data_IF_342894643607
#
_entry.id   IF_342894643607
#
_cell.length_a   1.000
_cell.length_b   1.000
_cell.length_c   1.000
_cell.angle_alpha   90.00
_cell.angle_beta   90.00
_cell.angle_gamma   90.00
#
_symmetry.space_group_name_H-M   'P 1'
#
loop_
_entity.id
_entity.type
_entity.pdbx_description
1 polymer ?
#
# COMPACT_ATOMS: atom_id res chain seq x y z
N UNK A 1 5.61 -45.19 21.10
CA UNK A 1 6.50 -44.14 21.93
C UNK A 1 7.41 -43.94 21.29
N UNK A 2 7.36 -42.78 20.09
CA UNK A 2 8.24 -42.39 18.87
C UNK A 2 8.60 -41.38 19.40
N UNK A 3 10.33 -41.30 19.53
CA UNK A 3 10.58 -39.95 19.66
C UNK A 3 11.20 -39.24 18.11
N UNK A 4 10.73 -38.45 18.34
CA UNK A 4 10.91 -37.24 17.00
C UNK A 4 12.19 -36.13 17.29
N UNK A 5 13.48 -36.44 17.05
CA UNK A 5 14.51 -36.13 17.02
C UNK A 5 14.40 -34.58 16.40
N UNK A 6 14.82 -33.89 17.10
CA UNK A 6 14.57 -32.01 16.77
C UNK A 6 16.42 -31.48 16.13
N UNK A 7 16.76 -31.55 15.01
CA UNK A 7 17.92 -30.87 14.22
C UNK A 7 17.63 -29.48 14.04
N UNK A 8 18.54 -28.90 15.07
CA UNK A 8 18.78 -27.60 15.10
C UNK A 8 20.01 -27.42 14.84
N UNK A 9 20.21 -26.42 13.54
CA UNK A 9 21.09 -26.36 12.92
C UNK A 9 21.80 -24.72 13.22
N UNK A 10 22.89 -25.02 13.97
CA UNK A 10 23.62 -23.00 14.33
C UNK A 10 24.51 -23.15 13.49
N UNK A 11 24.15 -22.03 12.27
CA UNK A 11 25.10 -21.36 11.31
C UNK A 11 26.33 -20.10 12.59
N UNK A 12 27.38 -20.29 12.61
CA UNK A 12 27.68 -19.25 13.36
C UNK A 12 28.98 -18.60 12.12
N UNK A 13 28.52 -17.35 12.00
CA UNK A 13 30.00 -16.86 10.51
C UNK A 13 31.02 -16.19 11.43
N UNK A 14 32.49 -16.45 11.42
CA UNK A 14 33.07 -15.78 11.80
C UNK A 14 33.30 -14.90 11.18
N UNK A 15 33.82 -13.84 11.51
CA UNK A 15 34.28 -12.61 10.71
C UNK A 15 35.62 -12.28 10.76
N UNK A 16 36.81 -12.67 10.01
CA UNK A 16 38.15 -12.56 10.74
C UNK A 16 38.42 -11.22 9.68
N UNK A 17 39.10 -10.90 11.03
CA UNK A 17 39.66 -9.10 10.24
C UNK A 17 40.91 -9.46 9.85
N UNK A 18 41.40 -8.79 8.65
CA UNK A 18 42.42 -8.61 8.04
C UNK A 18 42.91 -7.00 7.61
N UNK A 19 43.65 -6.71 8.39
CA UNK A 19 44.26 -5.55 8.10
C UNK A 19 45.97 -5.53 7.33
N UNK A 20 46.59 -4.01 6.81
CA UNK A 20 47.46 -4.37 6.57
C UNK A 20 47.55 -4.28 4.72
N UNK A 21 47.74 -3.51 4.31
CA UNK A 21 49.09 -2.06 4.04
C UNK A 21 49.58 -1.45 2.82
N UNK A 22 49.61 -0.45 2.84
CA UNK A 22 50.57 0.57 3.14
C UNK A 22 51.55 0.77 1.47
N UNK A 23 51.44 2.65 1.14
CA UNK A 23 52.43 3.13 0.35
C UNK A 23 52.39 4.13 -0.74
N UNK A 24 52.26 4.99 -0.32
CA UNK A 24 53.27 6.24 -0.92
C UNK A 24 53.37 6.44 -2.73
N UNK A 25 53.71 7.90 -3.46
CA UNK A 25 54.40 8.80 -3.58
C UNK A 25 53.90 9.87 -3.87
N UNK A 26 53.49 10.91 -3.67
CA UNK A 26 54.39 12.28 -4.04
C UNK A 26 55.02 12.83 -5.66
N UNK A 27 54.51 13.78 -5.90
CA UNK A 27 54.49 15.07 -5.50
C UNK A 27 53.78 16.31 -6.43
N UNK A 28 53.83 17.24 -6.61
CA UNK A 28 54.17 19.14 -6.89
C UNK A 28 53.40 19.92 -6.18
N UNK A 29 53.86 20.84 -5.91
CA UNK A 29 53.38 22.21 -5.88
C UNK A 29 53.16 23.11 -6.71
N UNK A 30 51.75 24.19 -6.80
CA UNK A 30 52.62 25.73 -6.91
C UNK A 30 51.58 26.79 -6.32
N UNK A 31 52.57 27.45 -5.62
CA UNK A 31 51.68 28.65 -4.96
C UNK A 31 51.56 29.91 -6.10
N UNK A 32 50.15 30.41 -5.88
CA UNK A 32 50.21 31.61 -6.16
C UNK A 32 49.33 32.77 -5.40
N UNK A 33 49.87 33.36 -4.50
CA UNK A 33 49.85 34.40 -3.75
C UNK A 33 49.82 35.89 -4.20
N UNK A 34 48.48 36.90 -4.48
CA UNK A 34 48.65 38.14 -4.74
C UNK A 34 47.54 38.66 -4.08
N UNK A 35 47.65 39.97 -3.42
CA UNK A 35 46.97 40.84 -2.28
C UNK A 35 46.18 41.73 -3.41
N UNK A 36 45.05 42.08 -3.03
CA UNK A 36 45.39 43.63 -2.31
C UNK A 36 43.52 44.16 -2.34
N UNK A 37 43.47 44.98 -1.60
CA UNK A 37 43.09 45.95 -1.23
C UNK A 37 41.19 46.26 -1.65
N UNK A 38 40.46 46.31 -0.10
CA UNK A 38 40.29 47.61 0.61
C UNK A 38 38.95 48.46 -0.08
N UNK A 39 37.78 48.43 0.52
CA UNK A 39 37.47 49.55 0.76
C UNK A 39 36.00 49.78 2.06
N UNK A 40 36.49 50.11 2.94
CA UNK A 40 35.72 50.85 3.69
C UNK A 40 34.98 51.88 3.95
N UNK A 41 33.43 51.74 3.99
CA UNK A 41 32.56 52.80 4.22
C UNK A 41 31.62 52.09 5.50
N UNK A 42 31.84 53.35 6.80
CA UNK A 42 30.95 52.92 7.76
C UNK A 42 29.45 53.84 7.93
N UNK A 43 28.79 53.33 8.63
CA UNK A 43 27.41 53.89 9.18
C UNK A 43 26.27 53.85 8.71
N UNK A 44 24.71 53.55 9.66
CA UNK A 44 25.02 53.89 11.30
C UNK A 44 23.87 52.99 11.76
N UNK A 45 23.74 53.14 12.38
CA UNK A 45 22.51 51.93 13.64
C UNK A 45 21.34 52.59 13.87
N UNK A 46 19.87 52.09 13.30
CA UNK A 46 18.97 52.84 14.31
C UNK A 46 17.77 51.29 14.61
N UNK A 47 17.70 51.38 15.84
CA UNK A 47 16.63 50.31 15.92
C UNK A 47 15.67 50.06 16.17
N UNK A 48 14.47 48.55 16.07
CA UNK A 48 13.49 48.26 15.34
C UNK A 48 12.62 48.79 15.67
N UNK A 49 11.23 49.00 14.87
CA UNK A 49 9.52 49.18 15.28
C UNK A 49 9.28 47.96 15.17
N UNK A 50 8.06 47.23 16.04
CA UNK A 50 7.77 45.95 16.06
C UNK A 50 6.37 46.39 15.40
N UNK A 51 6.04 46.02 13.95
CA UNK A 51 5.15 45.91 13.21
C UNK A 51 4.61 44.53 13.46
N UNK A 52 3.73 44.36 13.91
CA UNK A 52 2.71 43.33 13.82
C UNK A 52 2.15 43.01 12.57
N UNK A 53 2.78 41.81 11.85
CA UNK A 53 1.91 40.90 11.08
C UNK A 53 1.98 39.92 10.94
N UNK A 54 0.49 39.68 11.39
CA UNK A 54 0.11 38.21 11.84
C UNK A 54 0.04 37.33 10.23
N UNK A 55 1.18 37.41 9.61
CA UNK A 55 1.01 36.33 8.57
C UNK A 55 0.61 35.21 8.98
N UNK A 56 -1.12 35.24 9.21
CA UNK A 56 -1.78 33.70 9.26
C UNK A 56 -1.27 32.86 7.46
N UNK A 57 -0.22 32.24 7.37
CA UNK A 57 0.17 31.22 6.34
C UNK A 57 -1.57 30.45 6.10
N UNK A 58 -1.84 31.06 4.78
CA UNK A 58 -3.07 30.16 4.59
C UNK A 58 -2.09 28.63 4.16
N UNK A 59 -1.98 27.70 4.47
CA UNK A 59 -1.53 26.49 4.15
C UNK A 59 -2.74 26.15 3.06
N UNK A 60 -2.06 26.56 1.75
CA UNK A 60 -2.82 26.05 0.61
C UNK A 60 -2.47 24.53 0.56
N UNK A 61 -3.70 23.70 0.36
CA UNK A 61 -3.89 22.50 0.57
C UNK A 61 -3.73 22.17 -0.93
N UNK A 62 -2.42 22.14 -1.18
CA UNK A 62 -2.26 21.73 -3.02
C UNK A 62 -2.40 20.14 -3.24
N UNK A 63 -3.53 20.00 -4.11
CA UNK A 63 -3.65 18.18 -4.50
C UNK A 63 -2.50 18.04 -5.13
N UNK A 64 -2.39 16.75 -4.57
CA UNK A 64 -1.37 15.81 -5.04
C UNK A 64 -1.51 15.36 -6.63
N UNK A 65 -0.70 15.22 -7.56
CA UNK A 65 -0.64 15.14 -9.18
C UNK A 65 -0.91 13.42 -9.06
N UNK A 66 -2.25 13.25 -9.64
CA UNK A 66 -2.18 11.55 -10.17
C UNK A 66 -2.47 11.41 -11.20
N UNK A 67 -1.55 9.94 -11.19
CA UNK A 67 -1.37 9.40 -12.75
C UNK A 67 -1.85 7.85 -12.17
N UNK A 68 -2.29 7.51 -13.54
CA UNK A 68 -3.11 6.33 -13.31
C UNK A 68 -3.02 5.24 -14.78
N UNK A 69 -2.45 4.33 -13.95
CA UNK A 69 -1.74 3.22 -15.40
C UNK A 69 -3.11 2.40 -15.29
N UNK A 70 -3.83 2.45 -16.39
CA UNK A 70 -4.96 1.32 -16.80
C UNK A 70 -4.79 0.10 -17.31
N UNK A 71 -3.63 0.08 -17.74
CA UNK A 71 -3.03 -1.46 -18.27
C UNK A 71 -2.63 -2.02 -17.48
N UNK A 72 -2.07 -1.76 -16.22
CA UNK A 72 -1.49 -2.33 -14.64
C UNK A 72 -2.32 -2.70 -14.21
N UNK A 73 -3.41 -1.63 -13.78
CA UNK A 73 -4.32 -1.55 -13.34
C UNK A 73 -3.95 -1.05 -11.63
N UNK A 74 -3.18 0.28 -11.50
CA UNK A 74 -2.83 0.97 -10.31
C UNK A 74 -2.99 2.60 -10.87
N UNK A 75 -2.56 3.05 -9.28
CA UNK A 75 -2.80 4.49 -9.92
C UNK A 75 -1.49 5.24 -8.80
N UNK A 76 -0.91 6.38 -8.72
CA UNK A 76 -0.16 6.82 -8.43
C UNK A 76 0.01 8.26 -7.89
N UNK A 77 -0.13 8.73 -6.64
CA UNK A 77 0.05 10.05 -6.46
C UNK A 77 1.41 10.49 -5.80
N UNK A 78 1.30 11.82 -6.57
CA UNK A 78 3.31 12.29 -6.45
C UNK A 78 2.53 13.64 -6.02
N UNK A 79 3.14 14.33 -4.94
CA UNK A 79 3.74 15.78 -4.21
C UNK A 79 3.61 16.57 -5.54
N UNK A 80 2.73 17.77 -5.50
CA UNK A 80 2.94 18.93 -6.05
C UNK A 80 4.33 19.60 -6.67
N UNK A 81 5.26 19.21 -5.30
CA UNK A 81 6.64 19.68 -6.03
C UNK A 81 7.02 19.19 -7.13
N UNK A 82 6.97 18.47 -7.66
CA UNK A 82 7.43 17.34 -8.52
C UNK A 82 6.81 17.55 -9.89
N UNK A 83 5.79 17.99 -10.21
CA UNK A 83 5.25 18.13 -11.26
C UNK A 83 5.92 18.68 -12.72
N UNK A 84 7.43 19.02 -12.55
CA UNK A 84 7.94 19.74 -13.34
C UNK A 84 9.26 18.90 -13.26
N UNK A 85 9.62 17.67 -12.57
CA UNK A 85 11.14 17.18 -12.50
C UNK A 85 10.90 15.96 -12.46
N UNK A 86 9.72 15.16 -13.00
CA UNK A 86 9.63 13.41 -13.40
C UNK A 86 8.78 13.32 -14.42
N UNK A 87 9.59 12.40 -15.23
CA UNK A 87 8.54 11.71 -16.73
C UNK A 87 8.70 9.95 -16.08
N UNK A 88 7.28 9.86 -16.95
CA UNK A 88 6.79 8.15 -16.56
C UNK A 88 6.65 7.85 -17.75
N UNK A 89 7.56 7.16 -18.42
CA UNK A 89 7.94 5.80 -19.77
C UNK A 89 6.99 4.47 -19.48
N UNK A 90 5.69 4.25 -19.89
CA UNK A 90 5.38 3.53 -20.12
C UNK A 90 6.21 1.89 -21.12
N UNK A 91 6.09 0.95 -20.71
CA UNK A 91 7.26 -0.08 -21.12
C UNK A 91 6.28 -1.42 -20.59
N UNK A 92 5.68 -2.10 -22.12
CA UNK A 92 4.86 -3.68 -21.78
C UNK A 92 4.28 -3.99 -20.75
N UNK A 93 5.00 -4.40 -19.56
CA UNK A 93 4.61 -5.03 -17.97
C UNK A 93 4.65 -3.86 -17.03
N UNK A 94 5.72 -2.67 -17.27
CA UNK A 94 6.54 -1.91 -16.33
C UNK A 94 6.22 -0.36 -16.76
N UNK A 95 6.45 0.00 -15.99
CA UNK A 95 6.59 1.92 -16.10
C UNK A 95 8.05 1.80 -15.03
N UNK A 96 8.47 3.09 -15.70
CA UNK A 96 9.98 3.94 -15.52
C UNK A 96 9.38 5.67 -15.34
N UNK A 97 9.48 5.31 -13.95
CA UNK A 97 10.16 6.82 -13.29
C UNK A 97 11.36 7.46 -13.43
N UNK A 98 11.66 8.57 -14.26
CA UNK A 98 12.96 9.45 -14.05
C UNK A 98 12.78 10.51 -13.44
N UNK A 99 13.57 11.23 -12.96
CA UNK A 99 13.84 12.30 -12.56
C UNK A 99 14.49 13.07 -14.02
N UNK A 100 14.01 14.16 -14.19
CA UNK A 100 14.13 15.23 -15.09
C UNK A 100 14.36 16.48 -14.45
N UNK A 101 16.38 16.27 -15.09
CA UNK A 101 17.33 16.99 -14.87
C UNK A 101 17.22 18.39 -15.05
N UNK A 102 17.83 19.51 -15.02
CA UNK A 102 17.14 20.96 -15.08
C UNK A 102 18.00 20.72 -16.75
N UNK A 103 19.05 20.41 -17.63
CA UNK A 103 19.25 20.26 -18.75
C UNK A 103 19.01 19.14 -19.66
N UNK A 104 17.61 18.97 -18.75
CA UNK A 104 17.29 18.28 -19.94
C UNK A 104 17.32 16.52 -20.17
N UNK A 105 18.39 15.45 -19.15
CA UNK A 105 18.45 14.54 -18.95
C UNK A 105 17.83 13.83 -18.23
N UNK A 106 17.79 12.67 -18.18
CA UNK A 106 16.56 11.18 -17.89
C UNK A 106 17.61 10.90 -16.78
N UNK A 107 17.76 11.00 -15.28
CA UNK A 107 18.14 9.74 -14.36
C UNK A 107 17.20 8.89 -14.45
N UNK A 108 17.43 7.50 -13.87
CA UNK A 108 16.16 6.71 -13.64
C UNK A 108 16.05 6.47 -12.02
N UNK A 109 14.65 6.63 -11.54
CA UNK A 109 14.40 7.07 -10.15
C UNK A 109 14.12 5.38 -9.41
N UNK A 110 12.69 4.71 -10.19
CA UNK A 110 12.51 3.73 -9.83
C UNK A 110 11.70 3.23 -11.35
N UNK A 111 11.15 2.07 -11.14
CA UNK A 111 10.57 1.03 -12.13
C UNK A 111 9.45 0.41 -11.10
N UNK A 112 8.34 0.23 -11.81
CA UNK A 112 7.31 -1.00 -11.39
C UNK A 112 6.94 -1.37 -12.35
N UNK A 113 7.25 -3.11 -12.14
CA UNK A 113 7.15 -4.41 -12.67
C UNK A 113 6.21 -4.86 -12.25
N UNK A 114 5.31 -5.59 -13.41
CA UNK A 114 4.23 -6.55 -13.11
C UNK A 114 4.83 -8.29 -13.78
N UNK A 115 4.71 -8.84 -13.17
CA UNK A 115 5.41 -10.46 -13.51
C UNK A 115 3.90 -10.80 -13.27
N UNK A 116 3.53 -12.26 -13.55
CA UNK A 116 3.23 -13.11 -13.19
C UNK A 116 3.81 -13.92 -12.04
N UNK A 117 3.13 -14.81 -11.34
CA UNK A 117 3.73 -15.64 -10.28
C UNK A 117 4.97 -16.48 -10.61
N UNK A 118 4.80 -17.15 -11.80
CA UNK A 118 5.95 -17.99 -12.61
C UNK A 118 7.04 -17.34 -13.14
N UNK A 119 6.34 -15.87 -13.55
CA UNK A 119 7.75 -15.47 -14.00
C UNK A 119 8.68 -14.13 -12.71
N UNK A 120 7.84 -14.16 -11.67
CA UNK A 120 8.54 -13.66 -10.61
C UNK A 120 9.21 -14.66 -9.71
N UNK A 121 8.62 -16.00 -9.71
CA UNK A 121 9.86 -16.92 -9.39
C UNK A 121 10.98 -17.30 -10.06
N UNK A 122 10.91 -17.01 -11.48
CA UNK A 122 12.15 -17.06 -12.19
C UNK A 122 13.36 -16.14 -11.58
N UNK A 123 12.82 -14.31 -11.50
CA UNK A 123 13.46 -13.44 -11.13
C UNK A 123 13.96 -13.74 -9.72
N UNK A 124 13.30 -14.16 -9.09
CA UNK A 124 13.92 -14.12 -7.66
C UNK A 124 14.89 -15.32 -7.72
N UNK A 125 14.59 -16.95 -8.72
CA UNK A 125 15.98 -17.26 -8.32
C UNK A 125 16.88 -17.26 -9.40
N UNK A 126 17.31 -16.51 -10.65
CA UNK A 126 18.38 -15.63 -10.94
C UNK A 126 18.85 -14.91 -10.42
N UNK A 127 18.21 -13.93 -9.18
CA UNK A 127 18.84 -12.90 -8.85
C UNK A 127 19.45 -13.33 -7.73
N UNK A 128 20.64 -13.78 -7.95
CA UNK A 128 21.76 -14.19 -6.62
C UNK A 128 23.21 -12.79 -7.24
N UNK A 129 23.24 -12.11 -8.27
CA UNK A 129 24.83 -11.20 -7.72
C UNK A 129 24.02 -9.79 -8.35
N UNK A 130 22.52 -9.59 -8.94
CA UNK A 130 22.49 -8.52 -9.15
C UNK A 130 21.29 -7.16 -8.59
N UNK A 131 22.33 -6.07 -7.41
CA UNK A 131 21.07 -5.54 -6.81
C UNK A 131 19.66 -5.69 -6.64
N UNK A 132 19.72 -5.86 -5.57
CA UNK A 132 18.52 -6.21 -5.22
C UNK A 132 17.11 -5.44 -4.98
N UNK A 133 16.07 -6.16 -6.00
CA UNK A 133 14.85 -5.87 -6.37
C UNK A 133 14.38 -4.99 -5.49
N UNK A 134 13.63 -3.39 -5.69
CA UNK A 134 13.58 -2.99 -4.21
C UNK A 134 12.28 -2.57 -3.84
N UNK A 135 11.72 -3.94 -3.48
CA UNK A 135 10.80 -4.50 -2.98
C UNK A 135 9.57 -4.91 -3.97
N UNK A 136 9.26 -5.76 -2.97
CA UNK A 136 7.66 -6.28 -3.64
C UNK A 136 6.46 -5.29 -3.07
N UNK A 137 6.06 -4.61 -3.83
CA UNK A 137 4.82 -3.59 -3.64
C UNK A 137 3.84 -4.09 -3.33
N UNK A 138 3.05 -5.12 -4.41
CA UNK A 138 2.22 -5.72 -4.26
C UNK A 138 2.04 -7.39 -4.38
N UNK A 139 1.46 -8.32 -3.98
CA UNK A 139 1.63 -9.88 -4.70
C UNK A 139 -0.14 -10.31 -4.40
N UNK A 140 -0.22 -10.71 -5.40
CA UNK A 140 -1.49 -10.98 -5.98
C UNK A 140 -1.61 -12.32 -6.23
N UNK A 141 -2.94 -13.76 -6.26
CA UNK A 141 -3.02 -14.56 -6.90
C UNK A 141 -2.35 -14.82 -8.22
N UNK A 142 -2.63 -13.74 -9.38
CA UNK A 142 -2.06 -13.89 -10.86
C UNK A 142 -0.81 -12.96 -10.73
N UNK A 143 -0.61 -12.04 -9.71
CA UNK A 143 0.41 -11.04 -10.51
C UNK A 143 1.33 -10.86 -9.21
N UNK A 144 2.67 -10.48 -9.45
CA UNK A 144 3.24 -9.66 -8.57
C UNK A 144 4.07 -8.02 -9.20
N UNK A 145 3.54 -7.01 -8.08
CA UNK A 145 4.49 -5.94 -8.73
C UNK A 145 5.82 -5.80 -7.66
N UNK A 146 6.89 -5.73 -8.42
CA UNK A 146 8.03 -5.37 -8.02
C UNK A 146 8.48 -3.59 -8.46
N UNK A 147 9.13 -3.35 -7.53
CA UNK A 147 9.82 -2.22 -7.87
C UNK A 147 11.31 -1.67 -7.61
N UNK A 148 12.08 -1.39 -8.88
CA UNK A 148 13.48 -1.79 -9.04
C UNK A 148 14.00 0.36 -8.76
N UNK A 149 15.46 -0.11 -8.30
CA UNK A 149 16.16 1.18 -7.59
C UNK A 149 17.26 1.64 -8.20
N UNK A 150 17.94 2.78 -8.47
CA UNK A 150 19.05 2.84 -8.54
C UNK A 150 19.59 3.23 -7.03
N UNK A 151 20.24 2.94 -6.35
CA UNK A 151 21.10 2.92 -5.15
C UNK A 151 22.22 3.88 -5.38
N UNK A 152 23.12 3.53 -6.72
CA UNK A 152 24.66 4.01 -7.16
C UNK A 152 24.75 4.87 -7.67
N UNK A 153 23.98 5.78 -8.05
CA UNK A 153 23.93 6.96 -9.73
C UNK A 153 24.11 7.97 -9.27
N UNK A 154 25.37 8.68 -8.32
CA UNK A 154 24.79 10.27 -8.14
C UNK A 154 26.28 10.86 -8.72
N UNK A 155 27.11 10.07 -9.60
CA UNK A 155 28.30 10.28 -9.60
C UNK A 155 28.61 11.71 -10.49
N UNK A 156 27.76 11.92 -11.46
CA UNK A 156 27.77 13.59 -12.16
C UNK A 156 26.66 14.43 -11.87
N UNK A 157 26.22 14.25 -10.31
CA UNK A 157 25.32 15.57 -10.39
C UNK A 157 26.21 16.13 -9.27
N UNK A 158 25.25 18.03 -9.41
CA UNK A 158 25.92 19.10 -8.49
C UNK A 158 25.47 18.69 -7.25
N UNK A 159 25.58 19.45 -6.14
CA UNK A 159 25.80 18.92 -4.58
C UNK A 159 24.19 19.33 -4.22
N UNK A 160 23.33 20.11 -5.51
CA UNK A 160 22.02 20.84 -5.28
C UNK A 160 21.27 19.84 -6.04
N UNK A 161 21.97 19.03 -7.17
CA UNK A 161 20.65 17.99 -7.36
C UNK A 161 21.04 17.07 -7.19
N UNK A 162 21.90 16.49 -6.07
CA UNK A 162 21.77 15.32 -5.55
C UNK A 162 20.84 15.45 -4.30
N UNK A 163 20.79 16.98 -3.87
CA UNK A 163 20.23 17.10 -2.58
C UNK A 163 18.56 16.69 -2.81
N UNK A 164 18.00 17.32 -3.56
CA UNK A 164 16.66 17.46 -4.91
C UNK A 164 16.66 15.74 -5.31
N UNK A 165 17.49 15.48 -5.50
CA UNK A 165 17.08 13.90 -5.74
C UNK A 165 17.20 12.80 -4.74
N UNK A 166 18.10 13.24 -4.05
CA UNK A 166 17.43 12.38 -2.01
C UNK A 166 16.48 13.11 -1.96
N UNK A 167 15.88 13.91 -1.50
CA UNK A 167 14.60 14.30 -1.03
C UNK A 167 13.60 13.86 -2.04
N UNK A 168 13.39 13.37 -3.04
CA UNK A 168 12.78 13.13 -4.60
C UNK A 168 12.67 11.43 -4.00
N UNK A 169 13.63 10.70 -3.65
CA UNK A 169 13.88 9.11 -3.45
C UNK A 169 13.20 9.00 -2.15
N UNK A 170 13.13 9.79 -1.53
CA UNK A 170 12.92 9.42 0.30
C UNK A 170 11.21 10.37 0.00
N UNK A 171 11.19 11.45 -0.44
CA UNK A 171 9.35 11.44 -0.78
C UNK A 171 8.41 10.68 -1.95
N UNK A 172 9.25 10.01 -2.56
CA UNK A 172 8.63 8.79 -3.42
C UNK A 172 8.14 7.79 -2.75
N UNK A 173 9.59 7.29 -2.14
CA UNK A 173 9.31 5.95 -1.08
C UNK A 173 8.32 5.77 -0.07
N UNK A 174 8.32 7.17 1.11
CA UNK A 174 6.72 6.92 1.50
C UNK A 174 5.35 7.13 0.81
N UNK A 175 5.37 7.37 -0.52
CA UNK A 175 3.96 6.67 -1.01
C UNK A 175 3.71 6.12 -2.22
N UNK A 176 5.21 5.83 -2.31
CA UNK A 176 4.89 3.93 -2.55
C UNK A 176 4.67 2.98 -1.92
N UNK A 177 4.95 2.98 -0.67
CA UNK A 177 4.86 2.29 0.13
C UNK A 177 3.22 1.94 0.59
N UNK A 178 2.48 3.41 0.58
CA UNK A 178 1.46 3.82 0.39
C UNK A 178 0.65 3.44 -0.85
N UNK A 179 1.38 3.48 -1.81
CA UNK A 179 0.71 2.95 -3.36
C UNK A 179 -0.54 2.53 -3.10
N UNK A 180 -1.91 2.77 -3.29
CA UNK A 180 -3.02 2.21 -3.71
C UNK A 180 -3.25 1.72 -5.28
N UNK A 181 -2.58 0.39 -5.26
CA UNK A 181 -2.88 -0.46 -6.15
C UNK A 181 -5.14 -0.68 -6.64
N UNK A 182 -4.92 0.21 -7.15
CA UNK A 182 -6.68 -0.14 -7.87
C UNK A 182 -6.28 -0.47 -8.72
N UNK A 183 -6.74 -2.17 -8.89
CA UNK A 183 -6.69 -3.09 -9.93
C UNK A 183 -7.91 -2.76 -10.90
N UNK A 184 -8.05 -1.50 -11.80
CA UNK A 184 -9.32 -1.13 -12.74
C UNK A 184 -9.20 -2.37 -14.13
N UNK A 185 -10.37 -3.00 -14.09
CA UNK A 185 -10.62 -3.82 -14.38
C UNK A 185 -10.88 -5.20 -13.68
N UNK A 186 -10.54 -5.23 -12.42
CA UNK A 186 -11.16 -6.32 -11.22
C UNK A 186 -13.04 -5.97 -10.92
N UNK A 187 -13.75 -6.15 -12.57
CA UNK A 187 -14.72 -5.65 -11.52
C UNK A 187 -15.79 -6.63 -10.46
N UNK A 188 -16.04 -6.12 -9.75
CA UNK A 188 -16.70 -6.67 -8.24
C UNK A 188 -17.82 -7.91 -8.97
N UNK A 189 -16.53 -9.40 -8.91
CA UNK A 189 -16.82 -10.18 -9.11
C UNK A 189 -18.55 -10.60 -8.17
N UNK A 190 -19.66 -9.85 -8.59
CA UNK A 190 -20.69 -10.25 -7.96
C UNK A 190 -20.82 -12.07 -7.91
N UNK A 191 -21.04 -12.45 -6.90
CA UNK A 191 -20.99 -14.06 -6.26
C UNK A 191 -22.69 -14.40 -6.82
N UNK A 192 -22.83 -15.44 -7.48
CA UNK A 192 -24.35 -15.97 -7.85
C UNK A 192 -24.76 -17.16 -6.56
N UNK A 193 -25.36 -17.04 -5.51
CA UNK A 193 -25.42 -17.72 -4.38
C UNK A 193 -25.84 -19.26 -4.90
N UNK A 194 -26.33 -18.93 -5.96
CA UNK A 194 -26.82 -20.59 -6.69
C UNK A 194 -25.76 -21.24 -7.21
N UNK A 195 -24.93 -20.56 -7.86
CA UNK A 195 -23.74 -21.15 -8.31
C UNK A 195 -22.35 -21.18 -7.56
N UNK A 196 -22.40 -20.86 -6.21
CA UNK A 196 -21.34 -21.76 -5.32
C UNK A 196 -21.64 -23.04 -4.51
N UNK A 197 -20.67 -23.46 -4.80
CA UNK A 197 -20.12 -24.96 -4.21
C UNK A 197 -19.50 -25.23 -3.20
N UNK A 198 -18.87 -26.11 -2.03
CA UNK A 198 -18.05 -26.08 -1.60
C UNK A 198 -16.81 -26.54 -1.96
N UNK A 199 -15.80 -25.85 -2.15
CA UNK A 199 -14.66 -26.14 -2.44
C UNK A 199 -14.33 -24.90 -3.57
N UNK A 200 -15.10 -24.36 -4.19
CA UNK A 200 -14.73 -22.76 -4.81
C UNK A 200 -13.75 -21.89 -3.90
N UNK A 201 -13.30 -21.28 -4.92
CA UNK A 201 -12.32 -20.17 -4.33
C UNK A 201 -12.64 -19.21 -4.92
N UNK A 202 -12.90 -17.70 -4.03
CA UNK A 202 -13.26 -16.46 -4.60
C UNK A 202 -11.58 -15.57 -3.98
N UNK A 203 -10.81 -14.84 -4.47
CA UNK A 203 -9.87 -14.06 -4.25
C UNK A 203 -9.11 -15.03 -3.01
N UNK A 204 -8.64 -15.75 -3.34
CA UNK A 204 -7.49 -16.85 -2.26
C UNK A 204 -8.76 -17.39 -0.92
N UNK A 205 -9.70 -16.85 -1.19
CA UNK A 205 -10.66 -17.80 0.05
C UNK A 205 -11.51 -19.23 -0.59
N UNK A 206 -11.42 -20.13 0.20
CA UNK A 206 -11.99 -21.15 -0.25
C UNK A 206 -13.56 -21.33 0.84
N UNK A 207 -14.26 -21.25 -0.21
CA UNK A 207 -15.78 -21.87 0.31
C UNK A 207 -15.53 -23.42 1.36
N UNK A 208 -16.24 -23.38 2.64
CA UNK A 208 -16.18 -24.39 3.48
C UNK A 208 -17.35 -24.55 3.92
N UNK A 209 -18.08 -24.06 3.70
CA UNK A 209 -19.62 -24.38 3.60
C UNK A 209 -20.72 -22.85 2.97
N UNK A 210 -21.74 -23.61 2.37
CA UNK A 210 -23.00 -23.17 1.73
C UNK A 210 -24.10 -23.14 2.30
N UNK A 211 -25.24 -22.61 2.83
CA UNK A 211 -26.37 -22.94 3.35
C UNK A 211 -27.22 -21.64 3.36
N UNK A 212 -28.39 -22.22 2.29
CA UNK A 212 -29.29 -21.46 1.66
C UNK A 212 -30.68 -21.71 2.40
N UNK A 213 -31.75 -20.72 2.47
CA UNK A 213 -33.31 -20.79 2.26
C UNK A 213 -33.65 -20.10 1.69
N UNK A 214 -34.26 -20.87 0.42
CA UNK A 214 -35.68 -20.43 0.06
C UNK A 214 -36.42 -19.02 0.42
N UNK A 215 -36.73 -18.29 -1.06
CA UNK A 215 -37.40 -17.36 -0.37
C UNK A 215 -39.51 -18.38 0.06
N UNK A 216 -39.61 -17.66 1.35
CA UNK A 216 -41.52 -18.06 1.16
C UNK A 216 -42.27 -17.73 0.10
N UNK A 217 -43.19 -18.76 -0.39
CA UNK A 217 -44.45 -18.49 -1.49
C UNK A 217 -44.75 -17.21 -0.79
N UNK A 218 -45.14 -16.60 0.19
CA UNK A 218 -45.96 -15.54 0.93
C UNK A 218 -44.94 -14.09 0.47
N UNK A 219 -43.84 -14.57 -0.20
CA UNK A 219 -43.45 -12.74 -0.42
C UNK A 219 -42.71 -12.87 -1.74
N UNK A 220 -44.12 -12.86 -2.57
CA UNK A 220 -43.99 -13.17 -4.07
C UNK A 220 -43.48 -11.61 -4.74
N UNK A 221 -43.36 -10.73 -3.95
CA UNK A 221 -42.83 -9.54 -4.09
C UNK A 221 -41.21 -9.16 -3.97
N UNK A 222 -40.66 -9.74 -2.98
CA UNK A 222 -39.08 -9.91 -3.21
C UNK A 222 -38.27 -10.54 -3.98
N UNK A 223 -37.81 -9.50 -4.94
CA UNK A 223 -36.84 -10.03 -5.65
C UNK A 223 -35.52 -10.48 -5.67
N UNK A 224 -35.53 -10.76 -4.09
CA UNK A 224 -34.46 -11.57 -3.93
C UNK A 224 -34.19 -13.21 -4.64
N UNK A 225 -33.36 -13.82 -4.71
CA UNK A 225 -32.99 -15.51 -5.07
C UNK A 225 -33.31 -16.29 -3.83
N UNK A 226 -33.29 -15.68 -2.35
CA UNK A 226 -32.83 -16.55 -0.95
C UNK A 226 -33.61 -15.73 0.66
N UNK A 227 -34.51 -16.10 1.15
CA UNK A 227 -34.49 -15.57 2.56
C UNK A 227 -33.23 -15.68 3.55
N UNK A 228 -32.37 -16.18 3.02
CA UNK A 228 -31.29 -16.50 3.71
C UNK A 228 -30.03 -17.08 3.14
N UNK A 229 -28.91 -16.64 2.45
CA UNK A 229 -27.45 -17.05 2.37
C UNK A 229 -26.84 -17.07 3.50
N UNK A 230 -26.39 -18.29 3.78
CA UNK A 230 -25.09 -17.96 4.54
C UNK A 230 -23.81 -18.73 4.10
N UNK A 231 -22.20 -18.34 3.62
CA UNK A 231 -21.40 -18.44 3.07
C UNK A 231 -19.96 -18.90 3.93
N UNK A 232 -19.43 -19.77 4.39
CA UNK A 232 -18.25 -19.77 5.20
C UNK A 232 -16.99 -19.76 4.46
N UNK A 233 -16.43 -19.04 4.22
CA UNK A 233 -15.15 -19.06 3.36
C UNK A 233 -13.83 -19.11 4.43
N UNK A 234 -12.72 -19.76 4.21
CA UNK A 234 -11.19 -20.71 4.87
C UNK A 234 -10.44 -19.87 3.71
N UNK A 235 -9.17 -19.43 4.37
CA UNK A 235 -8.20 -18.73 4.36
C UNK A 235 -7.68 -16.97 4.78
N UNK A 236 -7.66 -16.42 4.19
CA UNK A 236 -6.78 -15.14 4.40
C UNK A 236 -6.66 -14.45 3.71
N UNK A 237 -7.38 -13.20 3.14
CA UNK A 237 -7.07 -11.99 2.42
C UNK A 237 -6.57 -10.86 2.71
N UNK A 238 -5.44 -10.23 2.77
CA UNK A 238 -5.52 -8.65 2.87
C UNK A 238 -6.68 -7.76 1.92
N UNK A 239 -7.64 -6.76 2.80
CA UNK A 239 -8.30 -5.91 2.57
C UNK A 239 -8.26 -4.44 3.36
N UNK A 240 -8.36 -3.27 2.58
CA UNK A 240 -8.59 -2.00 2.63
C UNK A 240 -10.13 -1.72 2.56
N UNK A 241 -10.16 -0.76 3.73
CA UNK A 241 -12.05 0.10 3.76
C UNK A 241 -11.59 0.77 4.86
N UNK A 242 -12.87 1.26 5.25
CA UNK A 242 -13.45 2.52 5.92
C UNK A 242 -14.02 1.46 7.36
N UNK A 243 -13.67 1.94 8.19
CA UNK A 243 -14.58 1.61 9.88
C UNK A 243 -14.94 2.71 10.44
N UNK A 244 -15.99 2.19 11.01
CA UNK A 244 -16.69 2.84 12.05
C UNK A 244 -16.62 1.64 13.66
N UNK A 245 -16.47 2.49 14.51
CA UNK A 245 -16.27 1.74 16.25
C UNK A 245 -17.65 1.96 16.68
N UNK A 246 -18.87 1.49 16.77
CA UNK A 246 -20.05 1.22 17.14
C UNK A 246 -19.77 1.29 18.85
N UNK A 247 -20.80 1.30 19.42
CA UNK A 247 -21.25 1.29 21.07
C UNK A 247 -21.55 0.13 21.03
N UNK A 248 -21.05 -0.40 21.96
CA UNK A 248 -20.73 -1.67 22.18
C UNK A 248 -22.31 -2.20 22.99
N UNK A 249 -23.54 -1.32 22.98
CA UNK A 249 -24.36 -1.33 23.40
C UNK A 249 -25.77 -1.87 22.30
N UNK A 250 -25.16 -1.65 20.92
CA UNK A 250 -25.57 -1.81 19.72
C UNK A 250 -25.14 -2.67 19.05
N UNK A 251 -23.97 -2.93 19.04
CA UNK A 251 -23.38 -3.75 18.44
C UNK A 251 -21.86 -4.24 18.83
N UNK A 252 -21.14 -5.34 17.83
CA UNK A 252 -20.28 -5.73 18.00
C UNK A 252 -18.69 -5.56 17.49
N UNK A 253 -18.66 -4.29 18.15
CA UNK A 253 -17.35 -3.78 18.08
C UNK A 253 -17.39 -2.81 16.70
N UNK A 254 -16.03 -3.40 15.91
CA UNK A 254 -15.83 -2.34 14.69
C UNK A 254 -16.37 -3.12 13.41
N UNK A 255 -17.27 -2.14 12.40
CA UNK A 255 -18.12 -2.09 11.60
C UNK A 255 -16.88 -2.33 10.45
N UNK A 256 -16.86 -2.85 9.42
CA UNK A 256 -15.56 -2.23 8.34
C UNK A 256 -16.43 -2.12 7.19
N UNK A 257 -16.41 -1.15 6.03
CA UNK A 257 -16.53 -1.45 4.59
C UNK A 257 -15.29 -1.45 3.56
N UNK A 258 -15.33 -2.71 3.26
CA UNK A 258 -14.35 -3.31 2.52
C UNK A 258 -14.38 -2.17 1.14
N UNK A 259 -13.02 -1.71 0.73
CA UNK A 259 -13.15 -1.09 -1.09
C UNK A 259 -13.27 -1.56 -1.89
N UNK A 260 -14.29 -1.58 -2.67
CA UNK A 260 -14.56 -2.09 -3.73
C UNK A 260 -13.74 -2.49 -4.79
N UNK A 261 -12.51 -2.58 -4.54
CA UNK A 261 -11.62 -3.00 -6.06
C UNK A 261 -10.73 -3.78 -5.25
N UNK A 262 -11.11 -4.41 -4.18
CA UNK A 262 -9.76 -5.75 -3.57
C UNK A 262 -10.56 -7.12 -4.08
N UNK A 263 -11.53 -7.24 -4.85
CA UNK A 263 -11.87 -8.73 -5.47
C UNK A 263 -12.54 -9.89 -4.45
N UNK A 264 -12.90 -8.72 -2.97
CA UNK A 264 -13.54 -9.04 -1.95
C UNK A 264 -14.95 -9.84 -2.45
N UNK A 265 -15.07 -10.87 -1.79
CA UNK A 265 -16.36 -11.59 -2.30
C UNK A 265 -17.50 -11.46 -1.73
N UNK A 266 -18.50 -11.08 -3.22
CA UNK A 266 -19.22 -10.25 -2.35
C UNK A 266 -20.51 -11.40 -3.20
N UNK A 267 -21.60 -11.37 -2.67
CA UNK A 267 -22.92 -12.18 -2.74
C UNK A 267 -24.04 -11.39 -3.46
N UNK A 268 -24.45 -11.36 -4.31
CA UNK A 268 -25.45 -10.80 -5.14
C UNK A 268 -26.67 -11.46 -5.16
N UNK A 269 -27.75 -11.34 -3.98
CA UNK A 269 -28.95 -11.16 -3.71
C UNK A 269 -29.76 -11.01 -4.48
N UNK A 270 -30.03 -9.85 -5.40
CA UNK A 270 -30.71 -9.62 -6.29
C UNK A 270 -30.47 -9.83 -7.73
N UNK A 271 -31.62 -10.25 -8.22
CA UNK A 271 -31.42 -10.10 -9.97
C UNK A 271 -31.23 -8.64 -10.11
N UNK A 272 -31.89 -7.93 -9.95
CA UNK A 272 -31.46 -6.06 -10.60
C UNK A 272 -30.30 -5.67 -9.89
N UNK A 273 -28.96 -5.23 -11.24
CA UNK A 273 -28.34 -5.01 -10.12
C UNK A 273 -27.98 -3.71 -9.39
N UNK A 274 -29.36 -2.91 -9.89
CA UNK A 274 -29.36 -1.33 -9.12
C UNK A 274 -30.08 -1.93 -7.71
N UNK A 275 -30.45 -2.81 -7.43
CA UNK A 275 -31.31 -3.07 -6.30
C UNK A 275 -30.05 -3.87 -4.98
N UNK A 276 -28.69 -3.84 -5.49
CA UNK A 276 -27.94 -4.32 -4.39
C UNK A 276 -27.30 -3.42 -3.79
N UNK A 277 -28.22 -2.72 -3.04
CA UNK A 277 -28.01 -1.54 -2.33
C UNK A 277 -27.76 -1.88 -0.97
N UNK A 278 -27.15 -2.94 -0.73
CA UNK A 278 -26.89 -3.50 0.44
C UNK A 278 -25.11 -2.77 1.11
N UNK A 279 -25.17 -2.13 2.26
CA UNK A 279 -24.04 -1.68 2.34
C UNK A 279 -23.00 -3.01 2.91
N UNK A 280 -22.33 -3.28 2.22
CA UNK A 280 -21.51 -4.97 2.71
C UNK A 280 -20.61 -4.63 3.76
N UNK A 281 -20.99 -4.27 4.98
CA UNK A 281 -20.61 -3.97 6.61
C UNK A 281 -20.12 -5.06 6.84
N UNK A 282 -18.64 -5.88 6.89
CA UNK A 282 -18.53 -6.85 8.21
C UNK A 282 -18.21 -6.55 9.40
N UNK A 283 -18.58 -7.11 10.47
CA UNK A 283 -18.33 -6.95 11.73
C UNK A 283 -17.25 -7.56 12.08
N UNK A 284 -16.07 -6.98 12.72
CA UNK A 284 -14.72 -7.66 12.96
C UNK A 284 -14.88 -8.16 14.03
N UNK A 285 -14.16 -9.40 14.08
CA UNK A 285 -13.46 -10.09 15.55
C UNK A 285 -12.38 -9.87 15.63
N UNK A 286 -12.04 -9.82 17.10
CA UNK A 286 -10.73 -9.75 17.56
C UNK A 286 -10.23 -11.03 18.23
N UNK A 287 -9.18 -11.77 18.00
CA UNK A 287 -8.62 -12.56 19.12
C UNK A 287 -8.21 -11.70 20.26
N UNK A 288 -7.62 -10.88 20.57
CA UNK A 288 -7.24 -9.80 21.49
C UNK A 288 -7.78 -8.23 21.40
N UNK A 289 -8.20 -8.05 22.62
CA UNK A 289 -9.02 -6.82 22.77
C UNK A 289 -7.95 -5.92 22.38
N UNK A 290 -6.78 -6.03 23.01
CA UNK A 290 -5.81 -4.97 22.64
C UNK A 290 -5.73 -4.31 21.32
N UNK A 291 -6.53 -5.14 20.04
CA UNK A 291 -6.36 -5.37 18.60
C UNK A 291 -7.45 -4.19 18.53
N UNK A 292 -8.23 -4.50 19.13
CA UNK A 292 -9.91 -3.95 19.10
C UNK A 292 -9.56 -2.32 19.50
N UNK A 293 -8.76 -2.05 20.80
CA UNK A 293 -8.41 -0.77 21.05
C UNK A 293 -7.65 0.21 20.32
N UNK A 294 -7.08 -0.24 19.13
CA UNK A 294 -6.25 0.54 18.01
C UNK A 294 -7.36 1.53 17.41
N UNK A 295 -8.51 0.59 17.08
CA UNK A 295 -9.15 1.58 16.50
C UNK A 295 -9.91 2.59 17.00
N UNK A 296 -10.40 2.73 18.28
CA UNK A 296 -10.49 3.86 19.13
C UNK A 296 -11.53 3.61 20.20
N UNK A 297 -12.33 4.81 20.24
CA UNK A 297 -13.37 4.83 21.41
C UNK A 297 -14.74 4.70 20.26
N UNK A 298 -15.88 4.05 20.97
CA UNK A 298 -17.04 4.20 20.02
C UNK A 298 -17.67 5.78 19.20
N UNK A 299 -18.27 5.57 17.87
CA UNK A 299 -17.94 6.82 17.01
C UNK A 299 -16.35 7.43 17.19
N UNK A 300 -15.82 6.52 16.71
CA UNK A 300 -14.42 6.56 15.68
C UNK A 300 -14.36 6.24 14.78
N UNK A 301 -14.13 7.22 13.74
CA UNK A 301 -13.95 6.56 12.06
C UNK A 301 -12.67 6.57 11.85
N UNK A 302 -12.92 5.78 10.75
CA UNK A 302 -11.01 5.79 9.99
C UNK A 302 -11.10 5.16 8.78
N UNK A 303 -10.06 5.21 8.47
CA UNK A 303 -9.35 4.07 7.37
C UNK A 303 -8.72 3.33 8.42
N UNK A 304 -8.69 1.81 7.82
CA UNK A 304 -7.97 0.71 7.63
C UNK A 304 -7.08 -0.27 6.66
N UNK A 305 -6.11 -1.02 7.47
CA UNK A 305 -5.11 -2.17 6.45
C UNK A 305 -5.43 -3.37 7.49
N UNK A 306 -6.26 -4.34 7.03
CA UNK A 306 -6.55 -5.60 7.57
C UNK A 306 -6.14 -7.00 6.95
N UNK A 307 -5.30 -7.84 7.66
CA UNK A 307 -5.50 -9.13 7.29
C UNK A 307 -6.45 -10.02 7.95
N UNK A 308 -7.28 -10.37 6.88
CA UNK A 308 -8.91 -10.83 7.46
C UNK A 308 -8.81 -12.25 7.24
N UNK A 309 -9.89 -13.38 8.07
CA UNK A 309 -9.79 -14.99 7.87
C UNK A 309 -10.95 -15.23 8.37
N UNK A 310 -11.50 -16.34 7.99
CA UNK A 310 -12.29 -17.10 8.70
C UNK A 310 -14.08 -16.12 8.42
N UNK A 311 -13.91 -15.78 7.11
CA UNK A 311 -14.95 -14.95 6.93
C UNK A 311 -16.37 -15.19 6.69
N UNK A 312 -17.49 -15.16 7.04
CA UNK A 312 -18.53 -15.57 7.21
C UNK A 312 -19.58 -14.61 6.85
N UNK A 313 -20.21 -14.75 5.66
CA UNK A 313 -21.04 -13.91 5.00
C UNK A 313 -22.51 -14.71 5.41
N UNK A 314 -23.08 -13.52 5.48
CA UNK A 314 -25.20 -13.67 6.49
C UNK A 314 -25.46 -12.93 5.18
N UNK A 315 -26.83 -13.33 4.48
CA UNK A 315 -27.94 -12.64 4.54
C UNK A 315 -29.20 -13.52 5.05
N UNK A 316 -29.56 -12.34 5.79
CA UNK A 316 -30.96 -12.99 6.45
C UNK A 316 -31.76 -11.75 6.56
N UNK A 317 -32.72 -12.34 6.75
CA UNK A 317 -34.21 -11.21 7.54
C UNK A 317 -34.15 -11.46 9.08
N UNK A 318 -32.90 -11.71 9.52
CA UNK A 318 -32.30 -11.28 10.53
C UNK A 318 -31.31 -10.44 10.87
N UNK A 319 -31.21 -10.44 12.29
CA UNK A 319 -30.12 -9.10 12.52
C UNK A 319 -28.84 -9.80 12.32
N UNK A 320 -28.60 -10.74 11.76
CA UNK A 320 -27.53 -11.44 12.01
C UNK A 320 -26.30 -10.89 10.82
N UNK A 321 -25.20 -10.42 11.28
CA UNK A 321 -24.69 -9.53 10.13
C UNK A 321 -23.78 -10.21 9.95
N UNK A 322 -22.46 -10.25 8.41
CA UNK A 322 -21.44 -10.72 8.39
C UNK A 322 -20.66 -10.52 9.31
N UNK A 323 -19.59 -11.55 9.48
CA UNK A 323 -18.26 -11.56 10.59
C UNK A 323 -17.46 -12.00 9.89
N UNK A 324 -15.63 -11.08 10.22
CA UNK A 324 -14.85 -11.93 10.05
C UNK A 324 -13.96 -11.54 11.09
N UNK A 325 -12.58 -12.80 11.30
CA UNK A 325 -11.55 -12.68 12.18
C UNK A 325 -10.64 -11.64 11.55
N UNK A 326 -9.83 -10.81 12.40
CA UNK A 326 -8.34 -10.42 12.34
C UNK A 326 -7.38 -11.11 12.59
N UNK A 327 -6.40 -11.32 12.01
CA UNK A 327 -5.30 -12.06 11.62
C UNK A 327 -4.09 -11.11 12.15
N UNK A 328 -4.33 -9.28 11.55
CA UNK A 328 -3.42 -8.73 11.24
C UNK A 328 -3.93 -7.51 11.29
N UNK A 329 -3.29 -6.26 11.71
CA UNK A 329 -4.30 -4.86 11.78
C UNK A 329 -2.60 -3.99 11.44
N UNK A 330 -2.70 -3.80 9.54
CA UNK A 330 -1.35 -2.78 9.58
C UNK A 330 -1.54 -1.24 9.80
N UNK A 331 -2.18 -0.86 8.99
CA UNK A 331 -2.40 0.71 9.45
C UNK A 331 -3.73 0.89 9.70
N UNK A 332 -4.13 2.42 10.36
CA UNK A 332 -5.02 2.56 11.22
C UNK A 332 -4.79 4.18 10.43
N UNK A 333 -5.94 4.92 9.70
CA UNK A 333 -5.46 6.23 9.71
C UNK A 333 -7.21 7.30 10.31
N UNK A 334 -6.90 7.64 11.71
CA UNK A 334 -8.37 8.14 12.26
C UNK A 334 -8.80 9.44 11.19
N UNK A 335 -10.06 9.87 11.08
CA UNK A 335 -10.57 10.75 10.10
C UNK A 335 -11.12 12.10 11.12
#
# INVERSE_FOLDING_TARGET
MDRKIWAVVFMACIVAAGCDGAKDQTASTNNLTVNSRQSEVLQEKSAPEPTNSSITKAVEIIKPLKYVNKRLGFSLEFREAWRDHYQIDEIDNKIVINYLRPNGDKEFLLSIERHTREEWDRVVKDDTEVSAPGGILLKTDTYVFSSWRKTDAMGDMSEEEQKVFVKIVEDIYDPIVSMKFKPEGMKRSLIDPRTIRVGDTFAGLKVASVKTANVHDTNKDCKCYYDMVKVQFRGSIEVTGDYEVQDPDFSEGVIFHVDPDFGFPEIRIYENKDDNDLPDSISLQFTEKRQQERFGKPGTKGRARLVISDYFYVYSQSDERSKVKVKEVGYITKI
#
